data_IF_345194858323
#
_entry.id   IF_345194858323
#
_cell.length_a   1.000
_cell.length_b   1.000
_cell.length_c   1.000
_cell.angle_alpha   90.00
_cell.angle_beta   90.00
_cell.angle_gamma   90.00
#
_symmetry.space_group_name_H-M   'P 1'
#
loop_
_entity.id
_entity.type
_entity.pdbx_description
1 polymer ?
#
# COMPACT_ATOMS: atom_id res chain seq x y z
N UNK A 1 -16.60 1.36 26.17
CA UNK A 1 -15.92 0.14 26.78
C UNK A 1 -15.16 0.03 25.53
N UNK A 2 -13.77 -0.08 25.59
CA UNK A 2 -12.38 0.11 24.53
C UNK A 2 -11.43 -1.12 25.37
N UNK A 3 -11.49 -2.19 24.97
CA UNK A 3 -10.87 -3.09 25.64
C UNK A 3 -9.26 -2.78 25.43
N UNK A 4 -8.31 -2.28 25.77
CA UNK A 4 -6.74 -2.45 25.71
C UNK A 4 -6.07 -3.54 25.94
N UNK A 5 -5.55 -4.06 24.26
CA UNK A 5 -5.05 -5.53 24.08
C UNK A 5 -3.75 -4.73 24.64
N UNK A 6 -2.95 -4.96 24.92
CA UNK A 6 -1.10 -5.08 25.02
C UNK A 6 -0.54 -5.24 23.66
N UNK A 7 -0.41 -3.76 23.19
CA UNK A 7 -0.56 -3.85 21.61
C UNK A 7 1.53 -4.11 21.74
N UNK A 8 1.81 -4.66 20.34
CA UNK A 8 3.46 -4.99 20.00
C UNK A 8 4.07 -3.32 20.07
N UNK A 9 5.43 -3.64 20.18
CA UNK A 9 6.41 -2.41 19.86
C UNK A 9 6.63 -1.19 19.23
N UNK A 10 5.94 -0.10 19.64
CA UNK A 10 4.91 0.92 19.27
C UNK A 10 5.61 1.59 18.27
N UNK A 11 4.75 0.92 16.89
CA UNK A 11 5.24 1.47 15.68
C UNK A 11 3.90 2.95 15.73
N UNK A 12 4.35 3.82 14.66
CA UNK A 12 3.06 5.13 14.18
C UNK A 12 1.41 4.18 14.59
N UNK A 13 0.81 4.31 15.05
CA UNK A 13 -0.71 4.05 14.65
C UNK A 13 -1.28 5.33 14.51
N UNK A 14 -2.31 5.70 13.12
CA UNK A 14 -3.22 7.04 13.31
C UNK A 14 -4.31 6.33 13.16
N UNK A 15 -5.72 6.81 13.70
CA UNK A 15 -6.63 6.47 13.39
C UNK A 15 -7.98 7.22 13.19
N UNK A 16 -8.65 7.43 12.73
CA UNK A 16 -9.76 8.50 12.34
C UNK A 16 -9.19 9.46 11.85
N UNK A 17 -7.94 10.02 11.13
CA UNK A 17 -7.36 11.20 10.57
C UNK A 17 -7.74 11.42 9.10
N UNK A 18 -7.56 12.55 8.70
CA UNK A 18 -8.17 13.36 7.68
C UNK A 18 -6.91 13.39 6.90
N UNK A 19 -5.34 13.62 6.12
CA UNK A 19 -4.44 13.50 5.82
C UNK A 19 -4.57 14.23 4.94
N UNK A 20 -4.51 16.01 4.18
CA UNK A 20 -4.39 16.64 3.38
C UNK A 20 -3.92 16.74 2.37
N UNK A 21 -2.29 16.37 2.70
CA UNK A 21 -1.13 16.04 1.50
C UNK A 21 -1.02 14.60 1.06
N UNK A 22 0.10 14.82 0.56
CA UNK A 22 0.88 13.17 0.29
C UNK A 22 1.68 13.05 0.83
N UNK A 23 1.54 11.78 1.87
CA UNK A 23 2.21 11.37 2.50
C UNK A 23 3.63 10.68 1.87
N UNK A 24 5.28 11.47 2.33
CA UNK A 24 6.34 10.92 1.55
C UNK A 24 7.31 10.10 2.99
N UNK A 25 7.32 9.09 2.42
CA UNK A 25 8.12 7.82 3.32
C UNK A 25 9.40 7.62 1.83
N UNK A 26 9.65 8.27 0.82
CA UNK A 26 10.16 8.02 0.08
C UNK A 26 11.99 7.50 0.76
N UNK A 27 12.65 6.34 0.36
CA UNK A 27 14.00 6.31 0.94
C UNK A 27 13.72 5.85 2.35
N UNK A 28 13.04 5.77 2.96
CA UNK A 28 12.85 6.07 5.18
C UNK A 28 13.01 4.39 4.93
N UNK A 29 13.62 4.41 6.06
CA UNK A 29 13.41 3.08 7.12
C UNK A 29 12.87 3.50 8.05
N UNK A 30 11.62 2.94 7.96
CA UNK A 30 10.29 2.24 9.55
C UNK A 30 10.58 1.49 9.78
N UNK A 31 11.32 1.45 11.08
CA UNK A 31 12.36 0.39 12.05
C UNK A 31 11.26 -0.04 12.69
N UNK A 32 9.55 0.62 13.10
CA UNK A 32 8.96 -0.21 13.53
C UNK A 32 7.30 0.27 12.73
N UNK A 33 6.48 -0.55 12.96
CA UNK A 33 5.16 -0.45 12.12
C UNK A 33 4.29 0.49 11.75
N UNK A 34 3.85 0.87 10.42
CA UNK A 34 3.06 2.01 10.26
C UNK A 34 1.65 1.86 10.21
N UNK A 35 0.58 1.83 10.88
CA UNK A 35 -0.49 1.60 10.50
C UNK A 35 -1.95 2.73 10.34
N UNK A 36 -2.13 2.88 9.30
CA UNK A 36 -3.49 3.57 9.89
C UNK A 36 -4.99 3.05 9.36
N UNK A 37 -5.73 3.36 10.34
CA UNK A 37 -7.00 2.80 10.68
C UNK A 37 -8.09 3.66 10.54
N UNK A 38 -9.02 3.65 9.38
CA UNK A 38 -10.00 4.77 9.09
C UNK A 38 -9.27 6.13 8.92
N UNK A 39 -8.49 5.97 8.23
CA UNK A 39 -7.70 7.52 8.01
C UNK A 39 -8.02 7.74 6.42
N UNK A 40 -8.00 9.38 6.49
CA UNK A 40 -8.56 9.26 4.54
C UNK A 40 -7.13 10.10 4.28
N UNK A 41 -6.73 9.68 3.13
CA UNK A 41 -5.45 10.50 2.72
C UNK A 41 -5.78 10.82 1.25
N UNK A 42 -5.42 11.93 0.74
CA UNK A 42 -5.88 13.24 -0.01
C UNK A 42 -5.57 12.71 -1.11
N UNK A 43 -3.76 13.04 -0.97
CA UNK A 43 -2.98 12.81 -2.45
C UNK A 43 -1.80 11.81 -2.33
N UNK A 44 -2.37 10.95 -1.59
CA UNK A 44 -1.64 9.47 -1.43
C UNK A 44 -0.79 9.44 -0.88
N UNK A 45 0.35 8.30 -1.27
CA UNK A 45 1.41 7.83 -0.57
C UNK A 45 2.49 7.54 -1.10
N UNK A 46 3.71 8.24 -0.92
CA UNK A 46 4.95 7.40 -1.70
C UNK A 46 6.29 6.63 -0.77
N UNK A 47 6.10 5.49 -1.09
CA UNK A 47 6.62 4.64 -0.14
C UNK A 47 8.29 3.96 -1.37
N UNK A 48 8.86 4.76 -1.95
CA UNK A 48 9.24 4.84 -3.40
C UNK A 48 10.88 3.56 -2.74
N UNK A 49 11.23 2.92 -2.69
CA UNK A 49 12.94 2.20 -1.99
C UNK A 49 12.59 2.63 -0.83
N UNK A 50 11.61 2.51 -0.03
CA UNK A 50 11.78 2.93 1.48
C UNK A 50 11.98 1.20 2.28
N UNK A 51 11.83 0.91 3.45
CA UNK A 51 12.19 -0.21 4.01
C UNK A 51 10.91 -0.44 5.62
N UNK A 52 9.97 -0.72 5.48
CA UNK A 52 9.10 -0.62 6.72
C UNK A 52 9.18 -2.56 7.10
N UNK A 53 9.08 -2.25 8.50
CA UNK A 53 8.71 -3.65 9.31
C UNK A 53 7.44 -3.76 8.56
N UNK A 54 6.16 -3.32 8.98
CA UNK A 54 4.87 -3.76 8.66
C UNK A 54 4.71 -2.30 7.88
N UNK A 55 3.06 -2.70 7.11
CA UNK A 55 2.59 -1.17 6.59
C UNK A 55 0.96 -1.59 6.52
N UNK A 56 0.24 -1.04 7.32
CA UNK A 56 -0.88 -1.61 7.75
C UNK A 56 -1.82 -0.06 7.27
N UNK A 57 -2.61 -0.35 6.15
CA UNK A 57 -3.81 0.47 5.81
C UNK A 57 -5.03 -0.67 5.67
N UNK A 58 -6.09 0.12 6.91
CA UNK A 58 -7.22 -0.66 6.97
C UNK A 58 -8.48 0.07 7.16
N UNK A 59 -9.32 0.22 6.21
CA UNK A 59 -10.96 0.78 5.94
C UNK A 59 -10.16 2.28 6.27
N UNK A 60 -9.11 2.58 5.14
CA UNK A 60 -8.37 3.92 4.14
C UNK A 60 -8.94 4.22 3.12
N UNK A 61 -9.98 5.56 2.55
CA UNK A 61 -9.90 5.97 1.39
C UNK A 61 -8.76 6.72 0.97
N UNK A 62 -8.05 6.30 0.05
CA UNK A 62 -6.34 6.48 -0.35
C UNK A 62 -6.57 7.21 -1.82
N UNK A 63 -6.89 8.76 -2.04
CA UNK A 63 -6.80 9.06 -3.13
C UNK A 63 -5.55 9.45 -3.78
N UNK A 64 -5.10 9.27 -5.19
CA UNK A 64 -3.81 9.63 -5.57
C UNK A 64 -2.46 8.41 -5.65
N UNK A 65 -3.32 7.16 -5.33
CA UNK A 65 -2.21 6.56 -5.39
C UNK A 65 -1.02 5.90 -4.35
N UNK A 66 -0.40 4.94 -4.68
CA UNK A 66 0.34 4.79 -3.57
C UNK A 66 1.42 3.96 -4.21
N UNK A 67 2.85 5.26 -4.56
CA UNK A 67 3.72 4.67 -5.21
C UNK A 67 5.18 4.14 -4.38
N UNK A 68 5.07 2.92 -4.39
CA UNK A 68 5.65 1.80 -3.64
C UNK A 68 6.73 1.00 -4.76
N UNK A 69 7.16 1.50 -5.70
CA UNK A 69 8.34 1.24 -7.08
C UNK A 69 9.31 0.73 -5.71
N UNK A 70 10.34 -0.51 -5.57
CA UNK A 70 10.71 -0.99 -4.72
C UNK A 70 10.92 -0.76 -3.41
N UNK A 71 9.86 -0.90 -3.14
CA UNK A 71 9.47 -0.83 -1.78
C UNK A 71 9.95 -2.08 -0.75
N UNK A 72 10.26 -2.30 0.07
CA UNK A 72 10.68 -3.49 1.08
C UNK A 72 10.04 -3.39 2.16
N UNK A 73 9.38 -4.42 2.16
CA UNK A 73 8.51 -5.40 3.65
C UNK A 73 8.96 -6.37 4.24
N UNK A 74 9.39 -5.98 5.56
CA UNK A 74 10.30 -7.16 5.88
C UNK A 74 9.24 -7.95 6.50
N UNK A 75 7.74 -7.98 6.50
CA UNK A 75 6.66 -8.71 7.17
C UNK A 75 5.75 -8.63 6.55
N UNK A 76 4.53 -7.86 6.90
CA UNK A 76 3.45 -7.93 6.39
C UNK A 76 2.52 -6.20 5.67
N UNK A 77 2.14 -6.46 4.32
CA UNK A 77 1.23 -5.65 4.08
C UNK A 77 0.20 -5.75 3.54
N UNK A 78 -0.59 -5.09 4.38
CA UNK A 78 -1.93 -4.40 4.99
C UNK A 78 -2.63 -3.57 3.83
N UNK A 79 -3.70 -3.69 2.71
CA UNK A 79 -4.41 -2.88 2.21
C UNK A 79 -5.79 -3.18 2.22
N UNK A 80 -6.22 -3.88 3.81
CA UNK A 80 -7.54 -4.13 4.30
C UNK A 80 -8.62 -3.27 4.03
N UNK A 81 -9.96 -3.73 3.84
CA UNK A 81 -11.30 -2.58 3.20
C UNK A 81 -11.15 -1.63 3.01
N UNK A 82 -9.68 -1.03 2.14
CA UNK A 82 -9.37 0.31 2.03
C UNK A 82 -9.81 0.11 0.34
N UNK A 83 -10.25 1.44 -0.07
CA UNK A 83 -10.66 2.18 -1.19
C UNK A 83 -9.38 2.94 -1.60
N UNK A 84 -8.39 2.75 -2.83
CA UNK A 84 -7.37 3.16 -3.24
C UNK A 84 -7.63 3.56 -4.86
N UNK A 85 -7.91 4.74 -4.93
CA UNK A 85 -7.86 5.68 -6.25
C UNK A 85 -6.91 6.36 -6.97
N UNK A 86 -6.69 6.05 -8.25
CA UNK A 86 -5.22 6.35 -8.60
C UNK A 86 -4.49 4.56 -8.67
N UNK A 87 -3.31 4.45 -9.30
CA UNK A 87 -2.56 3.37 -9.72
C UNK A 87 -1.88 3.02 -8.32
N UNK A 88 -1.76 1.78 -8.08
CA UNK A 88 -1.00 1.14 -6.71
C UNK A 88 0.87 0.37 -7.71
N UNK A 89 1.55 1.60 -7.33
CA UNK A 89 2.72 1.08 -8.01
C UNK A 89 3.12 0.13 -7.20
N UNK A 90 3.57 -1.39 -7.53
CA UNK A 90 4.43 -1.74 -6.41
C UNK A 90 5.92 -2.90 -7.27
N UNK A 91 5.95 -2.09 -8.62
CA UNK A 91 7.21 -2.97 -9.09
C UNK A 91 8.43 -2.89 -8.79
N UNK A 92 9.13 -4.33 -8.32
CA UNK A 92 10.24 -4.43 -8.25
C UNK A 92 9.88 -4.46 -6.22
N UNK A 93 8.52 -4.41 -5.89
CA UNK A 93 8.65 -4.33 -4.42
C UNK A 93 9.11 -5.68 -3.63
N UNK A 94 9.09 -6.01 -2.08
CA UNK A 94 9.21 -7.12 -1.73
C UNK A 94 8.83 -7.54 -0.61
N UNK A 95 8.27 -8.38 -0.44
CA UNK A 95 6.97 -8.43 0.95
C UNK A 95 7.89 -9.56 1.81
N UNK A 96 8.36 -9.82 2.96
CA UNK A 96 9.00 -10.81 3.31
C UNK A 96 7.81 -11.77 4.04
N UNK A 97 6.36 -10.92 4.61
CA UNK A 97 5.37 -11.85 4.83
C UNK A 97 4.09 -11.69 3.74
N UNK A 98 3.14 -11.87 4.05
CA UNK A 98 1.88 -11.73 3.23
C UNK A 98 1.40 -10.61 2.44
N UNK A 99 0.79 -10.05 1.61
CA UNK A 99 0.06 -9.04 0.91
C UNK A 99 -1.13 -9.05 1.47
N UNK A 100 -2.26 -8.64 1.76
CA UNK A 100 -3.33 -8.55 2.08
C UNK A 100 -4.39 -7.67 1.31
N UNK A 101 -5.50 -8.03 0.63
CA UNK A 101 -6.02 -6.79 0.05
C UNK A 101 -7.32 -7.19 0.36
N UNK A 102 -7.82 -8.22 1.59
CA UNK A 102 -9.18 -8.23 1.86
C UNK A 102 -9.97 -7.58 1.72
N UNK A 103 -11.11 -7.56 0.76
CA UNK A 103 -12.22 -6.31 0.94
C UNK A 103 -11.63 -5.08 0.20
N UNK A 104 -10.27 -4.97 -0.07
CA UNK A 104 -9.82 -4.03 -0.74
C UNK A 104 -10.62 -3.49 -2.37
N UNK A 105 -10.71 -2.34 -2.66
CA UNK A 105 -11.25 -1.61 -3.53
C UNK A 105 -10.36 -1.07 -4.38
N UNK A 106 -9.49 -1.45 -5.66
CA UNK A 106 -8.29 -0.60 -6.40
C UNK A 106 -9.00 0.08 -7.93
N UNK A 107 -9.15 1.39 -7.33
CA UNK A 107 -9.70 1.92 -8.56
C UNK A 107 -8.62 2.58 -9.44
N UNK A 108 -7.53 2.29 -10.77
CA UNK A 108 -7.02 2.69 -11.60
C UNK A 108 -7.23 4.08 -11.95
N UNK A 109 -8.89 4.47 -12.17
CA UNK A 109 -8.96 5.08 -13.00
C UNK A 109 -8.99 4.96 -14.69
N UNK A 110 -8.21 5.61 -15.54
CA UNK A 110 -7.57 5.80 -16.49
C UNK A 110 -6.34 4.57 -17.07
N UNK A 111 -5.78 4.43 -15.78
CA UNK A 111 -4.67 3.48 -15.94
C UNK A 111 -4.54 2.42 -15.00
N UNK A 112 -3.74 1.21 -14.94
CA UNK A 112 -3.67 0.38 -14.49
C UNK A 112 -3.96 0.22 -12.37
N UNK A 113 -4.49 -0.35 -12.27
CA UNK A 113 -5.17 -0.42 -10.73
C UNK A 113 -4.00 -1.00 -9.75
N UNK A 114 -3.53 -2.16 -10.35
CA UNK A 114 -2.46 -2.52 -10.06
C UNK A 114 -0.78 -2.77 -10.82
N UNK A 115 -0.18 -2.07 -10.42
CA UNK A 115 1.13 -2.95 -11.26
C UNK A 115 2.43 -3.77 -10.38
N UNK A 116 2.65 -4.54 -10.28
CA UNK A 116 3.34 -5.55 -9.68
C UNK A 116 4.33 -6.28 -10.50
N UNK A 117 4.62 -5.58 -11.37
CA UNK A 117 6.01 -6.23 -12.38
C UNK A 117 6.94 -7.00 -11.14
N UNK A 118 7.48 -7.45 -11.24
CA UNK A 118 8.63 -8.08 -10.57
C UNK A 118 8.29 -8.57 -8.63
N UNK A 119 7.26 -8.33 -8.70
CA UNK A 119 6.59 -8.20 -7.27
C UNK A 119 7.05 -9.46 -6.41
N UNK A 120 7.66 -9.52 -5.36
CA UNK A 120 8.19 -10.69 -4.78
C UNK A 120 7.40 -10.82 -3.29
N UNK A 121 6.59 -11.76 -3.21
CA UNK A 121 5.97 -12.02 -1.70
C UNK A 121 6.67 -13.13 -1.25
N UNK A 122 7.09 -13.63 -0.08
CA UNK A 122 7.63 -14.38 0.59
C UNK A 122 6.06 -15.46 1.21
N UNK A 123 5.21 -14.90 1.89
CA UNK A 123 3.94 -15.48 2.51
C UNK A 123 2.76 -15.39 0.75
N UNK A 124 1.76 -14.96 1.42
CA UNK A 124 0.40 -15.64 0.39
C UNK A 124 -0.21 -14.29 0.18
N UNK A 125 -0.47 -14.19 -1.05
CA UNK A 125 -1.45 -13.00 -1.30
C UNK A 125 -2.40 -13.27 -1.21
N UNK A 126 -3.66 -12.13 -0.89
CA UNK A 126 -5.04 -12.49 0.08
C UNK A 126 -5.53 -11.13 -0.86
N UNK A 127 -6.49 -12.14 -1.75
CA UNK A 127 -7.36 -11.11 -2.72
C UNK A 127 -8.51 -11.54 -2.41
N UNK A 128 -9.05 -11.37 -0.91
CA UNK A 128 -10.52 -12.27 -0.64
C UNK A 128 -11.72 -11.23 -0.32
N UNK A 129 -12.98 -11.41 0.64
CA UNK A 129 -13.63 -10.36 0.96
C UNK A 129 -14.25 -9.46 0.44
N UNK A 130 -14.30 -9.75 -1.33
CA UNK A 130 -14.96 -8.66 -1.85
C UNK A 130 -13.99 -8.25 -2.25
N UNK A 131 -12.33 -8.22 -2.56
CA UNK A 131 -11.62 -7.69 -3.64
C UNK A 131 -11.96 -7.15 -4.86
N UNK A 132 -11.85 -6.33 -5.31
CA UNK A 132 -12.11 -5.77 -6.64
C UNK A 132 -10.95 -4.98 -6.93
N UNK A 133 -10.30 -5.09 -7.81
CA UNK A 133 -9.77 -4.01 -9.16
C UNK A 133 -10.11 -3.77 -10.53
N UNK A 134 -9.96 -2.35 -10.72
CA UNK A 134 -10.77 -1.94 -11.96
C UNK A 134 -9.47 -1.02 -12.41
N UNK A 135 -9.12 -0.82 -13.77
CA UNK A 135 -8.53 0.00 -14.23
C UNK A 135 -8.47 -0.43 -15.91
N UNK A 136 -7.96 0.07 -16.73
CA UNK A 136 -7.37 0.11 -18.10
C UNK A 136 -5.98 -0.35 -18.24
N UNK A 137 -5.73 -1.48 -19.36
CA UNK A 137 -4.86 -1.89 -19.46
C UNK A 137 -3.83 -1.25 -19.97
N UNK A 138 -2.97 -0.80 -19.55
CA UNK A 138 -1.73 0.13 -20.12
C UNK A 138 -1.36 -0.86 -21.17
N UNK A 139 -1.47 -0.35 -22.04
CA UNK A 139 -0.54 -1.23 -23.57
C UNK A 139 1.06 -0.45 -23.21
N UNK A 140 1.41 0.47 -22.43
CA UNK A 140 2.35 1.42 -22.74
C UNK A 140 3.96 0.13 -21.73
N UNK A 141 3.71 -0.80 -21.23
CA UNK A 141 4.31 -2.01 -20.76
C UNK A 141 5.40 -2.60 -21.85
N UNK A 142 5.74 -1.62 -22.98
CA UNK A 142 6.84 -1.86 -23.70
C UNK A 142 7.75 -1.09 -23.60
N UNK A 143 7.37 -0.03 -23.67
CA UNK A 143 8.98 0.73 -23.82
C UNK A 143 9.11 2.48 -22.64
N UNK A 144 9.55 2.25 -21.70
CA UNK A 144 9.62 3.46 -20.92
C UNK A 144 10.93 2.93 -20.16
N UNK A 145 12.10 2.36 -20.79
CA UNK A 145 13.15 1.94 -20.20
C UNK A 145 13.97 3.18 -19.17
N UNK A 146 14.70 2.18 -18.03
CA UNK A 146 15.12 3.00 -16.83
C UNK A 146 16.44 3.41 -17.72
N UNK A 147 16.23 4.74 -18.36
CA UNK A 147 17.12 5.65 -18.43
C UNK A 147 18.63 5.85 -17.46
N UNK A 148 19.24 5.78 -17.33
CA UNK A 148 20.48 5.38 -17.04
C UNK A 148 21.17 6.07 -16.18
#
# INVERSE_FOLDING_TARGET
MALAEKGPPKGLRITGATIQGRLDFEGCTLPRPLLLGACTIADGITLRRATAMDLGFQVCPLIGGIEGGGLKVDNDLFLRRSTITGRVFLAGAKIGGNLECNGATLDGGEGNAMNADRLEVKGGVFLRDGFSAKGVADQACHDRGFGR
#
